data_IF_453530303943
#
_entry.id   IF_453530303943
#
_cell.length_a   1.000
_cell.length_b   1.000
_cell.length_c   1.000
_cell.angle_alpha   90.00
_cell.angle_beta   90.00
_cell.angle_gamma   90.00
#
_symmetry.space_group_name_H-M   'P 1'
#
loop_
_entity.id
_entity.type
_entity.pdbx_description
1 polymer ?
#
# COMPACT_ATOMS: atom_id res chain seq x y z
N UNK A 1 1.00 13.77 1.42
CA UNK A 1 0.03 12.64 1.29
C UNK A 1 -0.20 12.17 2.40
N UNK A 2 -1.46 11.84 2.85
CA UNK A 2 -2.08 11.18 3.60
C UNK A 2 -2.54 10.08 3.48
N UNK A 3 -2.22 8.88 4.08
CA UNK A 3 -1.99 7.55 3.37
C UNK A 3 -3.68 7.04 4.91
N UNK A 4 -4.36 6.25 4.78
CA UNK A 4 -5.37 5.80 5.45
C UNK A 4 -5.82 4.19 5.60
N UNK A 5 -5.96 3.72 6.49
CA UNK A 5 -6.18 1.70 6.36
C UNK A 5 -7.35 1.70 5.14
N UNK A 6 -7.12 1.15 4.14
CA UNK A 6 -8.08 0.60 3.08
C UNK A 6 -7.84 1.52 1.86
N UNK A 7 -7.17 2.54 1.75
CA UNK A 7 -6.67 2.91 0.50
C UNK A 7 -6.14 2.28 -0.38
N UNK A 8 -6.33 2.09 -1.42
CA UNK A 8 -5.54 1.76 -2.47
C UNK A 8 -4.47 2.87 -3.27
N UNK A 9 -2.74 2.26 -3.29
CA UNK A 9 -1.88 3.20 -3.24
C UNK A 9 -1.42 2.19 -4.71
N UNK A 10 -0.77 3.33 -5.58
CA UNK A 10 0.45 3.18 -6.39
C UNK A 10 1.89 3.09 -5.72
N UNK A 11 1.96 2.17 -6.01
CA UNK A 11 3.77 2.31 -5.45
C UNK A 11 4.81 2.73 -6.83
N UNK A 12 5.70 3.37 -6.56
CA UNK A 12 6.65 3.51 -7.59
C UNK A 12 7.07 3.13 -8.21
N UNK A 13 7.44 1.42 -7.87
CA UNK A 13 7.76 0.41 -8.85
C UNK A 13 6.36 0.35 -9.79
N UNK A 14 5.48 0.62 -9.61
CA UNK A 14 3.93 0.32 -10.32
C UNK A 14 3.21 -0.48 -9.74
N UNK A 15 3.54 -1.33 -8.84
CA UNK A 15 2.63 -2.29 -7.79
C UNK A 15 1.14 -1.13 -7.44
N UNK A 16 0.19 -1.78 -7.30
CA UNK A 16 -0.72 -1.70 -6.60
C UNK A 16 -1.21 -2.62 -5.55
N UNK A 17 -1.80 -2.20 -4.20
CA UNK A 17 -2.35 -2.25 -3.60
C UNK A 17 -2.97 -1.68 -2.27
N UNK A 18 -3.48 -2.92 -1.43
CA UNK A 18 -4.87 -2.11 -0.45
C UNK A 18 -3.75 -1.93 1.20
N UNK A 19 -3.94 -0.58 1.29
CA UNK A 19 -3.20 -0.12 2.91
C UNK A 19 -3.89 -0.70 3.82
N UNK A 20 -3.20 -2.38 4.43
CA UNK A 20 -4.32 -3.42 5.50
C UNK A 20 -3.56 -2.92 6.81
N UNK A 21 -2.63 -2.18 7.02
CA UNK A 21 -2.13 -2.14 8.30
C UNK A 21 -1.14 -0.69 7.84
N UNK A 22 -1.61 0.49 9.20
CA UNK A 22 -0.53 1.45 9.13
C UNK A 22 -0.13 1.27 10.72
N UNK A 23 1.82 1.20 10.51
CA UNK A 23 2.11 1.62 11.77
C UNK A 23 2.79 2.43 12.89
N UNK A 24 2.32 2.58 13.89
CA UNK A 24 2.74 3.65 15.09
C UNK A 24 3.23 4.90 14.49
N UNK A 25 2.98 6.23 14.11
CA UNK A 25 3.80 7.05 13.51
C UNK A 25 3.10 7.10 12.49
N UNK A 26 2.76 6.75 11.78
CA UNK A 26 2.05 6.55 10.68
C UNK A 26 3.11 7.12 9.17
N UNK A 27 4.40 6.69 9.22
CA UNK A 27 5.32 6.95 8.56
C UNK A 27 5.76 5.90 7.53
N UNK A 28 4.93 4.64 7.91
CA UNK A 28 4.97 2.94 7.09
C UNK A 28 3.94 2.36 7.31
N UNK A 29 3.56 1.72 6.64
CA UNK A 29 2.38 0.98 6.63
C UNK A 29 2.46 -0.22 5.77
N UNK A 30 1.57 -1.43 5.49
CA UNK A 30 1.90 -2.54 5.04
C UNK A 30 0.59 -2.33 3.83
N UNK A 31 0.73 -2.66 2.45
CA UNK A 31 0.15 -2.92 1.47
C UNK A 31 -0.03 -4.59 0.68
N UNK A 32 -1.26 -4.77 0.85
CA UNK A 32 -1.64 -6.08 0.24
C UNK A 32 -1.43 -6.06 -1.55
N UNK A 33 -1.16 -6.65 -2.18
CA UNK A 33 -0.90 -6.57 -3.17
C UNK A 33 -1.52 -7.92 -3.64
N UNK A 34 -2.82 -7.58 -4.79
CA UNK A 34 -3.43 -8.58 -5.22
C UNK A 34 -3.47 -8.97 -6.44
N UNK A 35 -3.53 -10.18 -7.21
CA UNK A 35 -4.17 -10.40 -8.48
C UNK A 35 -5.66 -10.00 -9.01
N UNK A 36 -5.65 -9.96 -10.50
CA UNK A 36 -7.36 -9.49 -10.61
C UNK A 36 -8.74 -10.26 -10.46
N UNK A 37 -8.13 -11.54 -9.70
CA UNK A 37 -8.96 -12.39 -9.09
C UNK A 37 -8.94 -11.62 -7.80
N UNK A 38 -8.43 -11.22 -6.90
CA UNK A 38 -8.12 -10.80 -5.44
C UNK A 38 -7.61 -11.72 -4.53
N UNK A 39 -6.61 -12.54 -5.45
CA UNK A 39 -5.71 -13.51 -4.19
C UNK A 39 -4.60 -12.63 -3.96
N UNK A 40 -4.23 -12.99 -2.74
CA UNK A 40 -3.52 -11.78 -2.42
C UNK A 40 -2.28 -12.55 -2.84
N UNK A 41 -1.06 -11.98 -3.62
CA UNK A 41 0.58 -12.14 -3.98
C UNK A 41 1.53 -12.04 -3.30
N UNK A 42 1.28 -10.78 -2.43
CA UNK A 42 2.52 -10.27 -1.63
C UNK A 42 1.79 -9.39 -0.14
N UNK A 43 2.81 -9.19 0.35
CA UNK A 43 2.46 -7.97 1.73
C UNK A 43 3.56 -7.34 1.65
N UNK A 44 3.56 -6.30 1.13
CA UNK A 44 4.62 -5.04 1.22
C UNK A 44 4.83 -4.04 1.96
N UNK A 45 6.07 -4.16 2.59
CA UNK A 45 6.19 -2.65 4.27
C UNK A 45 6.66 -1.59 2.74
N UNK A 46 5.88 -0.57 3.20
CA UNK A 46 6.15 0.72 2.67
C UNK A 46 6.29 1.99 3.10
N UNK A 47 6.74 3.07 2.69
CA UNK A 47 6.96 4.33 3.24
C UNK A 47 6.19 5.48 2.07
N UNK A 48 5.83 6.58 2.54
CA UNK A 48 5.23 7.63 1.86
C UNK A 48 6.75 8.30 0.45
N UNK A 49 7.86 8.14 1.08
CA UNK A 49 8.39 7.97 -0.12
C UNK A 49 8.04 6.72 -1.26
N UNK A 50 7.94 5.72 -1.07
CA UNK A 50 7.44 4.42 -1.74
C UNK A 50 6.32 4.39 -2.68
N UNK A 51 5.49 5.76 -2.24
CA UNK A 51 4.29 5.74 -2.65
C UNK A 51 3.85 6.63 -3.94
N UNK A 52 3.38 6.56 -5.17
CA UNK A 52 3.89 7.39 -6.34
C UNK A 52 2.15 8.21 -6.12
N UNK A 53 1.37 7.51 -5.77
CA UNK A 53 -0.31 7.72 -6.36
C UNK A 53 -1.57 7.48 -4.97
N UNK A 54 -2.08 7.48 -4.51
CA UNK A 54 -3.20 7.50 -3.66
C UNK A 54 -4.51 7.22 -5.10
N UNK A 55 -5.06 5.67 -4.73
CA UNK A 55 -5.96 6.36 -5.84
C UNK A 55 -7.22 6.01 -5.67
#
# INVERSE_FOLDING_TARGET
>A
MKINELDVVRLKDGREGAVVHIYPGGKAYCVEIADNYGQTLDLVGAEEKDTAAVI
#
